data_IF_480846054995
#
_entry.id   IF_480846054995
#
_cell.length_a   1.000
_cell.length_b   1.000
_cell.length_c   1.000
_cell.angle_alpha   90.00
_cell.angle_beta   90.00
_cell.angle_gamma   90.00
#
_symmetry.space_group_name_H-M   'P 1'
#
loop_
_entity.id
_entity.type
_entity.pdbx_description
1 polymer ?
#
# COMPACT_ATOMS: atom_id res chain seq x y z
N UNK A 1 -1.84 9.24 -0.34
CA UNK A 1 -0.77 9.92 -1.82
C UNK A 1 -0.99 10.87 -2.15
N UNK A 2 -1.59 11.69 -2.52
CA UNK A 2 -1.93 13.44 -2.82
C UNK A 2 -1.12 14.12 -1.80
N UNK A 3 -1.60 14.13 -0.70
CA UNK A 3 -0.74 14.49 0.56
C UNK A 3 0.42 14.78 0.08
N UNK A 4 0.97 13.35 0.58
CA UNK A 4 2.67 13.35 0.99
C UNK A 4 3.40 14.00 -0.57
N UNK A 5 2.65 13.60 -1.43
CA UNK A 5 3.58 14.09 -2.70
C UNK A 5 3.19 15.34 -2.71
N UNK A 6 2.10 16.38 -2.47
CA UNK A 6 2.20 17.52 -2.54
C UNK A 6 3.05 17.96 -1.57
N UNK A 7 3.30 18.19 -0.19
CA UNK A 7 4.22 18.19 0.93
C UNK A 7 5.55 17.87 0.59
N UNK A 8 5.88 17.05 -0.47
CA UNK A 8 7.32 16.78 -0.87
C UNK A 8 7.46 17.74 -1.79
N UNK A 9 6.90 17.91 -2.76
CA UNK A 9 7.09 19.12 -3.49
C UNK A 9 6.65 20.62 -3.28
N UNK A 10 5.87 20.67 -2.22
CA UNK A 10 6.60 22.01 -1.08
C UNK A 10 7.80 22.25 -0.47
N UNK A 11 8.31 20.88 0.01
CA UNK A 11 9.63 21.08 0.19
C UNK A 11 11.04 21.08 0.00
N UNK A 12 10.49 21.07 -1.97
CA UNK A 12 11.33 20.91 -2.84
C UNK A 12 11.52 19.92 -3.63
N UNK A 13 11.45 18.98 -3.49
CA UNK A 13 11.39 16.89 -3.84
C UNK A 13 10.41 16.66 -4.46
N UNK A 14 10.39 16.51 -6.05
CA UNK A 14 9.44 16.00 -6.64
C UNK A 14 9.70 14.23 -6.79
N UNK A 15 8.76 13.41 -6.64
CA UNK A 15 8.45 12.08 -6.48
C UNK A 15 7.16 11.47 -7.60
N UNK A 16 7.77 10.71 -8.20
CA UNK A 16 6.90 9.62 -9.05
C UNK A 16 5.77 8.71 -8.27
N UNK A 17 5.07 9.69 -7.23
CA UNK A 17 4.51 8.71 -6.34
C UNK A 17 2.98 8.61 -6.96
N UNK A 18 2.48 7.45 -7.21
CA UNK A 18 1.18 6.45 -7.50
C UNK A 18 -0.09 6.63 -6.49
N UNK A 19 -0.76 6.18 -7.17
CA UNK A 19 -1.87 5.34 -6.29
C UNK A 19 -2.08 3.73 -6.62
N UNK A 20 -1.56 2.99 -5.99
CA UNK A 20 -2.22 1.29 -6.23
C UNK A 20 -3.86 1.57 -5.55
N UNK A 21 -4.83 1.35 -6.35
CA UNK A 21 -6.18 1.02 -6.08
C UNK A 21 -6.26 -0.88 -5.80
N UNK A 22 -6.24 -0.71 -4.76
CA UNK A 22 -6.36 -2.40 -4.22
C UNK A 22 -7.89 -2.35 -3.31
N UNK A 23 -8.72 -3.46 -3.58
CA UNK A 23 -10.01 -4.03 -3.20
C UNK A 23 -9.90 -4.60 -2.07
N UNK A 24 -10.84 -5.13 -1.88
CA UNK A 24 -11.51 -6.15 -0.69
C UNK A 24 -12.88 -6.18 -0.57
N UNK A 25 -13.85 -7.42 -0.46
CA UNK A 25 -14.93 -7.67 -0.48
C UNK A 25 -14.91 -8.47 1.36
N UNK A 26 -16.13 -8.46 1.72
CA UNK A 26 -16.40 -8.95 3.11
C UNK A 26 -17.63 -9.63 3.10
N UNK A 27 -17.65 -10.93 3.47
CA UNK A 27 -18.87 -11.76 3.68
C UNK A 27 -19.03 -12.17 4.96
N UNK A 28 -19.91 -11.79 5.83
CA UNK A 28 -20.47 -12.06 7.13
C UNK A 28 -20.76 -13.03 7.37
N UNK A 29 -20.26 -13.91 8.15
CA UNK A 29 -21.01 -15.32 9.04
C UNK A 29 -19.63 -16.05 8.37
N UNK A 30 -19.24 -15.62 7.42
CA UNK A 30 -18.06 -16.53 7.17
C UNK A 30 -16.72 -17.24 7.17
N UNK A 31 -16.70 -16.51 8.48
CA UNK A 31 -15.40 -16.50 9.51
C UNK A 31 -14.51 -17.60 9.53
N UNK A 32 -15.60 -18.75 9.96
CA UNK A 32 -15.02 -20.27 9.93
C UNK A 32 -14.54 -21.02 8.57
N UNK A 33 -14.60 -20.42 7.40
CA UNK A 33 -14.34 -21.38 6.19
C UNK A 33 -12.65 -21.39 6.12
N UNK A 34 -11.92 -20.69 6.61
CA UNK A 34 -10.54 -20.71 6.80
C UNK A 34 -10.30 -20.52 8.63
N UNK A 35 -9.04 -20.68 8.84
CA UNK A 35 -8.72 -21.14 10.22
C UNK A 35 -7.58 -19.66 10.45
N UNK A 36 -6.73 -19.54 9.15
CA UNK A 36 -5.57 -18.91 8.73
C UNK A 36 -5.75 -18.34 7.33
N UNK A 37 -5.03 -17.16 7.39
CA UNK A 37 -5.00 -16.15 6.23
C UNK A 37 -4.22 -17.13 4.99
N UNK A 38 -4.87 -16.98 3.78
CA UNK A 38 -4.90 -18.15 2.72
C UNK A 38 -4.41 -17.55 1.34
N UNK A 39 -3.40 -17.20 0.66
CA UNK A 39 -2.98 -16.77 -0.96
C UNK A 39 -3.33 -17.70 -1.78
N UNK A 40 -4.04 -17.18 -2.57
CA UNK A 40 -4.40 -17.90 -3.60
C UNK A 40 -3.95 -17.36 -5.50
N UNK A 41 -2.40 -18.21 -5.20
CA UNK A 41 -1.49 -17.37 -5.79
C UNK A 41 -1.56 -17.57 -7.24
N UNK A 42 -2.39 -18.27 -7.93
CA UNK A 42 -2.62 -18.65 -9.33
C UNK A 42 -3.72 -17.43 -9.95
N UNK A 43 -4.39 -16.83 -9.05
CA UNK A 43 -5.60 -16.11 -9.31
C UNK A 43 -4.82 -14.51 -8.29
N UNK A 44 -3.72 -14.55 -7.81
CA UNK A 44 -3.42 -13.26 -6.88
C UNK A 44 -4.66 -12.72 -6.10
N UNK A 45 -5.31 -13.43 -5.33
CA UNK A 45 -5.63 -12.82 -4.14
C UNK A 45 -5.41 -13.25 -2.57
N UNK A 46 -5.74 -12.66 -1.46
CA UNK A 46 -5.59 -13.17 -0.54
C UNK A 46 -7.05 -13.76 0.28
N UNK A 47 -7.18 -15.00 1.09
CA UNK A 47 -8.27 -15.01 1.97
C UNK A 47 -8.12 -14.77 3.51
N UNK A 48 -8.48 -14.12 4.56
CA UNK A 48 -8.67 -13.70 5.58
C UNK A 48 -9.25 -14.23 6.62
N UNK A 49 -9.86 -14.73 7.82
CA UNK A 49 -10.45 -14.81 8.39
C UNK A 49 -10.63 -13.70 9.44
N UNK A 50 -11.69 -12.96 9.41
CA UNK A 50 -11.95 -11.82 10.29
C UNK A 50 -12.74 -12.06 11.65
N UNK A 51 -12.98 -11.13 12.56
CA UNK A 51 -14.18 -11.50 14.03
C UNK A 51 -15.49 -11.17 12.95
N UNK A 52 -16.25 -12.77 12.82
CA UNK A 52 -17.74 -12.60 12.27
C UNK A 52 -17.79 -12.37 10.73
N UNK A 53 -16.70 -12.51 10.02
CA UNK A 53 -16.53 -12.62 8.14
C UNK A 53 -15.04 -13.03 7.59
N UNK A 54 -15.37 -13.43 6.98
CA UNK A 54 -14.47 -13.70 5.57
C UNK A 54 -13.80 -12.29 4.65
N UNK A 55 -12.67 -12.09 4.86
CA UNK A 55 -12.39 -10.92 3.74
C UNK A 55 -11.65 -11.84 2.77
N UNK A 56 -12.08 -11.08 1.65
CA UNK A 56 -11.02 -11.37 0.54
C UNK A 56 -10.39 -10.27 -0.30
N UNK A 57 -9.09 -10.04 -0.43
CA UNK A 57 -8.45 -8.93 -0.87
C UNK A 57 -7.84 -9.64 -1.77
N UNK A 58 -8.11 -8.67 -3.12
CA UNK A 58 -6.89 -8.92 -4.45
C UNK A 58 -7.36 -7.96 -5.21
N UNK A 59 -6.75 -8.10 -6.11
CA UNK A 59 -6.56 -6.97 -7.38
C UNK A 59 -6.20 -5.51 -7.41
N UNK A 60 -5.11 -5.30 -8.27
CA UNK A 60 -4.63 -3.91 -8.13
C UNK A 60 -4.68 -3.11 -9.44
N UNK A 61 -5.20 -1.45 -9.38
CA UNK A 61 -5.29 -1.22 -10.07
C UNK A 61 -4.38 0.63 -9.95
N UNK A 62 -3.74 0.46 -10.66
CA UNK A 62 -2.91 1.47 -10.81
C UNK A 62 -3.68 2.62 -11.80
N UNK A 63 -3.62 4.23 -10.89
CA UNK A 63 -4.63 5.31 -11.19
C UNK A 63 -4.48 6.41 -10.47
N UNK A 64 -5.54 7.38 -10.64
CA UNK A 64 -5.58 8.16 -9.50
C UNK A 64 -6.97 7.79 -8.70
N UNK A 65 -6.52 9.17 -7.25
CA UNK A 65 -7.22 8.67 -6.22
C UNK A 65 -8.69 9.34 -6.40
N UNK A 66 -9.21 8.46 -7.46
CA UNK A 66 -10.69 8.60 -7.49
C UNK A 66 -11.45 7.63 -6.43
N UNK A 67 -12.53 8.21 -5.59
CA UNK A 67 -12.97 7.38 -4.83
C UNK A 67 -14.24 6.06 -5.21
N UNK A 68 -14.50 6.10 -6.53
CA UNK A 68 -15.30 5.23 -6.80
C UNK A 68 -14.58 4.01 -7.16
N UNK A 69 -15.41 2.47 -6.86
CA UNK A 69 -14.43 1.60 -7.07
C UNK A 69 -14.96 1.15 -8.10
N UNK A 70 -14.19 0.14 -9.23
CA UNK A 70 -14.59 -0.51 -9.75
C UNK A 70 -15.35 -1.45 -10.48
N UNK A 71 -16.47 -1.08 -10.61
CA UNK A 71 -17.71 -2.68 -10.57
C UNK A 71 -17.02 -4.09 -10.91
N UNK A 72 -16.35 -4.10 -12.34
CA UNK A 72 -16.10 -4.86 -12.63
C UNK A 72 -14.48 -5.86 -12.02
N UNK A 73 -13.76 -4.98 -11.36
CA UNK A 73 -12.80 -5.47 -10.32
C UNK A 73 -13.70 -6.11 -9.00
N UNK A 74 -14.52 -5.44 -8.64
CA UNK A 74 -15.37 -6.05 -7.47
C UNK A 74 -15.96 -7.52 -7.82
N UNK A 75 -16.76 -7.49 -9.16
CA UNK A 75 -17.26 -8.57 -9.51
C UNK A 75 -16.12 -9.71 -9.94
N UNK A 76 -15.15 -9.69 -10.75
CA UNK A 76 -14.17 -10.25 -10.52
C UNK A 76 -13.46 -10.90 -9.26
N UNK A 77 -13.42 -10.17 -8.81
CA UNK A 77 -12.86 -10.64 -6.84
C UNK A 77 -13.91 -11.32 -6.64
N UNK A 78 -15.31 -11.67 -7.00
CA UNK A 78 -16.36 -12.33 -6.47
C UNK A 78 -16.58 -13.16 -6.74
N UNK A 79 -16.17 -13.34 -8.13
CA UNK A 79 -16.26 -14.78 -9.24
C UNK A 79 -15.37 -15.68 -8.42
N UNK A 80 -13.73 -15.04 -8.51
CA UNK A 80 -12.82 -15.93 -7.51
C UNK A 80 -12.97 -16.52 -6.64
N UNK A 81 -13.33 -15.43 -5.66
CA UNK A 81 -13.68 -16.40 -4.58
C UNK A 81 -15.00 -17.61 -4.49
N UNK A 82 -15.57 -16.67 -5.63
CA UNK A 82 -17.11 -18.47 -5.34
C UNK A 82 -16.55 -19.34 -5.83
N UNK A 83 -15.26 -18.98 -6.99
CA UNK A 83 -14.85 -20.41 -7.59
C UNK A 83 -14.05 -21.55 -6.72
N UNK A 84 -13.69 -20.94 -5.25
CA UNK A 84 -12.85 -21.50 -4.16
C UNK A 84 -14.26 -22.19 -3.25
N UNK A 85 -15.15 -21.34 -2.71
CA UNK A 85 -16.16 -21.83 -2.23
C UNK A 85 -17.74 -21.25 -2.74
N UNK A 86 -18.79 -22.13 -3.41
CA UNK A 86 -19.50 -21.88 -4.51
C UNK A 86 -20.68 -21.20 -3.88
N UNK A 87 -20.67 -21.73 -2.70
CA UNK A 87 -21.82 -21.37 -1.29
C UNK A 87 -21.75 -19.98 -0.60
N UNK A 88 -20.59 -19.25 -1.23
CA UNK A 88 -19.86 -17.86 -0.02
C UNK A 88 -21.27 -17.04 -0.30
N UNK A 89 -22.06 -16.78 -1.15
CA UNK A 89 -23.08 -15.84 -1.55
C UNK A 89 -22.23 -14.68 -2.27
N UNK A 90 -23.03 -13.27 -1.99
CA UNK A 90 -22.76 -12.33 -2.35
C UNK A 90 -21.84 -11.31 -1.08
N UNK A 91 -20.66 -10.65 -1.46
CA UNK A 91 -20.31 -10.04 -0.24
C UNK A 91 -21.15 -8.31 0.38
N UNK A 92 -21.26 -8.62 1.63
CA UNK A 92 -22.06 -7.71 2.37
C UNK A 92 -21.35 -6.39 2.21
N UNK A 93 -19.97 -6.30 2.29
CA UNK A 93 -19.47 -4.87 2.18
C UNK A 93 -18.41 -5.25 0.70
N UNK A 94 -18.13 -4.22 0.34
CA UNK A 94 -16.81 -3.49 -0.26
C UNK A 94 -15.78 -2.66 -0.07
N UNK A 95 -14.93 -2.56 -0.76
CA UNK A 95 -13.41 -1.87 -0.01
C UNK A 95 -12.56 -0.89 -0.75
N UNK A 96 -12.56 0.24 -1.44
CA UNK A 96 -11.33 0.42 -1.92
C UNK A 96 -10.35 1.41 -0.88
N UNK A 97 -9.05 1.41 -1.39
CA UNK A 97 -8.43 1.67 -0.67
C UNK A 97 -6.96 2.07 -1.72
N UNK A 98 -6.11 3.36 -1.45
CA UNK A 98 -4.77 3.83 -2.07
C UNK A 98 -3.72 3.72 -1.42
N UNK A 99 -3.01 2.69 -2.17
CA UNK A 99 -1.92 2.65 -1.94
C UNK A 99 -0.64 3.69 -1.94
N UNK A 100 0.16 4.05 -1.12
CA UNK A 100 1.46 4.82 -1.57
C UNK A 100 2.39 4.39 -2.73
N UNK A 101 2.90 4.06 -3.83
CA UNK A 101 3.15 3.24 -4.42
C UNK A 101 4.72 4.11 -5.12
N UNK A 102 5.57 4.08 -4.94
CA UNK A 102 6.64 4.13 -5.92
C UNK A 102 7.10 3.14 -7.32
N UNK A 103 7.47 3.95 -8.15
CA UNK A 103 7.93 3.09 -9.79
C UNK A 103 9.32 1.53 -9.30
N UNK A 104 9.91 1.72 -8.17
CA UNK A 104 10.48 0.99 -7.48
C UNK A 104 10.63 0.44 -6.49
N UNK A 105 8.53 0.31 -5.80
CA UNK A 105 8.51 -0.13 -4.47
C UNK A 105 9.05 -0.10 -3.62
N UNK A 106 10.07 0.91 -3.65
CA UNK A 106 11.05 1.31 -2.38
C UNK A 106 10.53 2.76 -2.01
N UNK A 107 10.35 2.63 -0.44
CA UNK A 107 10.04 4.05 0.16
C UNK A 107 10.90 4.88 -0.05
N UNK A 108 10.12 6.42 0.74
CA UNK A 108 11.08 7.52 0.37
C UNK A 108 11.19 7.92 2.28
N UNK A 109 12.57 7.61 2.36
CA UNK A 109 13.38 7.51 4.02
C UNK A 109 14.27 8.46 3.78
N UNK A 110 14.26 9.63 3.94
CA UNK A 110 15.33 10.57 3.48
C UNK A 110 15.05 11.72 4.21
N UNK A 111 16.24 12.86 4.40
CA UNK A 111 15.63 14.24 4.43
C UNK A 111 15.57 15.03 3.27
N UNK A 112 14.91 16.00 3.13
CA UNK A 112 14.62 16.87 2.16
C UNK A 112 16.08 17.02 1.56
N UNK A 113 16.00 17.25 0.06
CA UNK A 113 17.27 18.41 -0.75
C UNK A 113 17.67 19.61 -0.22
N UNK A 114 16.18 19.75 -0.07
CA UNK A 114 16.43 21.60 0.16
C UNK A 114 16.88 22.23 1.67
N UNK A 115 16.33 21.14 2.33
CA UNK A 115 16.48 21.91 3.82
C UNK A 115 16.61 20.15 4.61
N UNK A 116 17.48 20.50 5.69
CA UNK A 116 17.64 19.34 7.09
C UNK A 116 16.69 19.13 8.06
N UNK A 117 15.37 20.06 7.73
CA UNK A 117 14.53 20.23 8.43
C UNK A 117 13.53 19.82 8.30
N UNK A 118 13.20 18.91 7.38
CA UNK A 118 12.29 18.07 6.87
C UNK A 118 12.58 16.78 6.40
N UNK A 119 12.05 15.43 7.50
CA UNK A 119 12.21 14.39 6.83
C UNK A 119 10.99 13.17 6.44
N UNK A 120 11.45 12.67 4.85
CA UNK A 120 10.58 11.52 4.61
C UNK A 120 10.35 10.70 5.25
N UNK A 121 9.12 10.11 5.40
CA UNK A 121 9.03 8.83 5.56
C UNK A 121 7.42 8.37 4.58
N UNK A 122 7.37 7.86 3.34
CA UNK A 122 6.28 7.53 2.71
C UNK A 122 6.54 7.07 1.49
N UNK A 123 5.35 6.31 1.10
CA UNK A 123 5.98 5.56 -0.21
C UNK A 123 6.05 4.08 0.32
N UNK A 124 5.34 3.64 1.09
CA UNK A 124 5.65 2.44 1.56
C UNK A 124 4.98 0.89 0.61
N UNK A 125 4.11 1.50 -0.28
CA UNK A 125 3.32 0.39 -0.49
C UNK A 125 2.58 -0.14 -0.09
N UNK A 126 2.58 -1.80 -0.22
CA UNK A 126 2.12 -2.44 0.10
C UNK A 126 2.63 -3.39 1.91
N UNK A 127 3.75 -2.72 2.11
CA UNK A 127 4.13 -3.44 3.21
C UNK A 127 4.88 -2.58 4.21
N UNK A 128 4.04 -1.12 4.48
CA UNK A 128 4.13 -0.26 5.46
C UNK A 128 4.24 -0.65 6.59
N UNK A 129 3.36 -1.24 7.08
CA UNK A 129 2.79 -2.00 8.47
C UNK A 129 4.08 -2.54 8.79
N UNK A 130 4.56 -3.79 7.59
CA UNK A 130 5.67 -4.75 7.95
C UNK A 130 7.44 -3.35 8.10
N UNK A 131 7.63 -2.78 7.55
CA UNK A 131 8.52 -1.47 7.48
C UNK A 131 8.42 -0.78 8.48
N UNK A 132 6.98 -0.34 8.98
CA UNK A 132 6.84 0.88 9.78
C UNK A 132 8.19 0.75 11.47
N UNK A 133 8.72 -0.83 11.79
CA UNK A 133 9.95 -0.85 12.72
C UNK A 133 10.93 0.01 12.46
N UNK A 134 11.72 -0.07 10.87
CA UNK A 134 12.72 0.00 10.80
C UNK A 134 12.80 1.06 9.77
N UNK A 135 11.62 1.51 9.53
CA UNK A 135 11.30 3.23 8.85
C UNK A 135 11.58 4.26 10.24
N UNK A 136 10.63 3.65 11.35
CA UNK A 136 11.02 4.40 12.91
C UNK A 136 12.45 4.39 13.25
N UNK A 137 12.70 3.60 12.93
CA UNK A 137 14.20 3.74 13.75
C UNK A 137 15.42 4.49 12.86
N UNK A 138 15.07 4.43 11.28
CA UNK A 138 15.79 5.75 10.44
C UNK A 138 15.05 6.64 10.55
N UNK A 139 14.20 7.02 10.81
CA UNK A 139 13.46 8.57 11.02
C UNK A 139 14.26 9.04 12.27
N UNK A 140 13.98 8.24 13.40
CA UNK A 140 15.02 8.71 14.79
C UNK A 140 16.17 8.94 14.87
N UNK A 141 16.97 8.24 13.78
CA UNK A 141 18.20 8.26 13.52
C UNK A 141 18.46 9.74 12.84
N UNK A 142 18.02 10.16 11.63
CA UNK A 142 17.98 11.07 10.73
C UNK A 142 17.30 12.23 11.75
N UNK A 143 16.44 12.81 12.68
CA UNK A 143 15.69 13.71 13.38
C UNK A 143 16.63 13.94 14.06
N UNK A 144 18.12 13.05 15.10
CA UNK A 144 18.59 13.19 16.07
C UNK A 144 20.11 13.32 15.68
N UNK A 145 20.36 13.67 14.39
CA UNK A 145 21.66 13.86 13.46
C UNK A 145 22.55 12.59 13.62
N UNK A 146 21.95 11.43 13.64
CA UNK A 146 22.76 9.47 14.01
C UNK A 146 22.65 9.43 12.58
N UNK A 147 23.60 8.33 12.43
CA UNK A 147 23.87 7.93 11.49
C UNK A 147 22.79 6.48 11.98
N UNK A 148 21.95 6.66 10.43
CA UNK A 148 21.15 4.99 10.39
C UNK A 148 21.86 4.12 10.28
N UNK A 149 20.99 2.82 11.17
CA UNK A 149 21.34 1.64 10.96
C UNK A 149 22.31 0.51 9.71
N UNK A 150 22.06 1.13 8.94
CA UNK A 150 22.44 1.29 7.58
C UNK A 150 22.28 1.89 6.36
N UNK A 151 23.10 1.88 5.57
CA UNK A 151 23.09 2.39 4.07
C UNK A 151 21.66 2.68 3.28
N UNK A 152 21.14 4.33 3.70
CA UNK A 152 19.63 4.20 3.50
C UNK A 152 19.73 5.34 1.83
N UNK A 153 20.73 5.32 1.31
CA UNK A 153 20.96 5.96 -0.35
C UNK A 153 19.87 5.61 -1.22
N UNK A 154 19.45 4.37 -1.15
CA UNK A 154 18.63 3.73 -2.29
C UNK A 154 17.10 4.02 -1.82
N UNK A 155 16.85 4.73 -0.88
CA UNK A 155 15.63 5.27 -0.19
C UNK A 155 15.82 7.06 -0.22
N UNK A 156 16.34 7.34 -0.70
CA UNK A 156 16.48 9.01 -0.93
C UNK A 156 15.57 9.43 -1.99
N UNK A 157 14.70 10.45 -1.71
CA UNK A 157 13.75 11.31 -2.66
C UNK A 157 14.75 11.67 -3.94
N UNK A 158 15.81 12.37 -3.62
CA UNK A 158 16.97 12.32 -5.13
C UNK A 158 17.00 11.82 -6.33
N UNK A 159 16.84 10.04 -5.73
CA UNK A 159 16.97 8.82 -6.77
C UNK A 159 16.23 9.19 -7.85
N UNK A 160 14.94 9.82 -7.96
CA UNK A 160 14.14 9.75 -8.93
C UNK A 160 14.36 11.40 -9.69
N UNK A 161 15.60 12.18 -9.32
CA UNK A 161 15.73 12.89 -10.31
C UNK A 161 16.34 13.57 -11.60
N UNK A 162 16.79 12.05 -12.48
CA UNK A 162 17.18 11.69 -13.33
C UNK A 162 15.38 11.57 -13.89
N UNK A 163 14.67 11.36 -13.27
CA UNK A 163 13.24 10.83 -14.12
C UNK A 163 12.50 11.20 -14.25
N UNK A 164 12.51 13.03 -13.86
CA UNK A 164 11.24 13.99 -13.99
C UNK A 164 11.82 15.19 -14.67
N UNK A 165 13.34 15.49 -15.53
CA UNK A 165 13.25 15.81 -16.36
C UNK A 165 13.21 15.15 -17.60
#
# INVERSE_FOLDING_TARGET
VVLGQALAAKAGDKTPLIAERGYHLEFEGQKNRIQRPVCVADQGFYMSPMSGRLRVAGTVELGDVDPQPSPHRLAALTRQAQAIFPDLGVPKRTWLGFRPSLPDSRPILSRSSRTDRVVYAYGHGHIGLTLAPVSAEIVAALIGNRSPPFDISAYSAQRFGRWLL
#
